data_IF_375591007285
#
_entry.id   IF_375591007285
#
_cell.length_a   1.000
_cell.length_b   1.000
_cell.length_c   1.000
_cell.angle_alpha   90.00
_cell.angle_beta   90.00
_cell.angle_gamma   90.00
#
_symmetry.space_group_name_H-M   'P 1'
#
loop_
_entity.id
_entity.type
_entity.pdbx_description
1 polymer ?
#
# COMPACT_ATOMS: atom_id res chain seq x y z
N UNK A 1 4.21 -27.08 7.31
CA UNK A 1 4.22 -26.22 7.80
C UNK A 1 5.65 -25.61 7.10
N UNK A 2 6.07 -24.12 6.43
CA UNK A 2 7.04 -23.58 5.99
C UNK A 2 7.78 -23.10 6.84
N UNK A 3 9.15 -22.81 6.13
CA UNK A 3 10.42 -22.20 7.09
C UNK A 3 9.70 -20.81 8.24
N UNK A 4 8.94 -20.48 7.16
CA UNK A 4 8.35 -18.91 7.57
C UNK A 4 7.41 -18.63 8.98
N UNK A 5 6.35 -20.28 8.68
CA UNK A 5 5.91 -20.56 9.75
C UNK A 5 5.96 -20.89 11.23
N UNK A 6 6.77 -21.55 10.76
CA UNK A 6 7.81 -22.28 12.32
C UNK A 6 8.40 -21.05 12.96
N UNK A 7 9.25 -20.01 12.12
CA UNK A 7 9.72 -19.42 12.32
C UNK A 7 9.47 -18.18 13.46
N UNK A 8 7.85 -17.59 12.68
CA UNK A 8 7.02 -17.17 13.53
C UNK A 8 6.19 -17.85 14.71
N UNK A 9 6.40 -18.78 14.44
CA UNK A 9 5.82 -19.59 16.29
C UNK A 9 6.92 -19.60 17.40
N UNK A 10 7.70 -18.82 17.07
CA UNK A 10 9.29 -19.35 17.89
C UNK A 10 9.34 -18.14 18.71
N UNK A 11 9.56 -17.76 19.83
CA UNK A 11 9.89 -16.52 20.79
C UNK A 11 11.16 -16.14 20.32
N UNK A 12 11.74 -14.58 19.64
CA UNK A 12 12.74 -14.21 19.46
C UNK A 12 13.53 -14.60 21.13
N UNK A 13 15.26 -14.71 20.51
CA UNK A 13 16.16 -14.60 21.11
C UNK A 13 16.65 -13.20 21.39
N UNK A 14 16.66 -12.57 19.93
CA UNK A 14 17.22 -11.11 19.75
C UNK A 14 16.48 -10.30 18.63
N UNK A 15 15.67 -9.38 19.08
CA UNK A 15 14.15 -9.29 18.25
C UNK A 15 15.05 -8.58 16.85
N UNK A 16 16.28 -7.86 17.30
CA UNK A 16 16.68 -6.99 16.11
C UNK A 16 16.79 -8.52 14.94
N UNK A 17 17.97 -9.20 15.59
CA UNK A 17 17.83 -10.72 14.86
C UNK A 17 16.85 -11.17 14.08
N UNK A 18 16.27 -11.60 14.78
CA UNK A 18 15.11 -12.08 14.43
C UNK A 18 14.45 -11.08 13.24
N UNK A 19 14.01 -9.97 13.29
CA UNK A 19 13.48 -9.55 12.06
C UNK A 19 14.54 -9.33 11.61
N UNK A 20 15.42 -9.27 11.39
CA UNK A 20 16.51 -9.06 10.18
C UNK A 20 16.16 -10.66 8.97
N UNK A 21 16.11 -11.83 9.97
CA UNK A 21 15.30 -13.10 9.26
C UNK A 21 14.41 -12.90 9.02
N UNK A 22 13.27 -12.50 9.69
CA UNK A 22 11.62 -12.42 8.92
C UNK A 22 12.10 -11.93 7.67
N UNK A 23 12.26 -10.84 7.68
CA UNK A 23 12.59 -9.89 6.11
C UNK A 23 13.72 -10.85 5.45
N UNK A 24 14.43 -11.20 5.28
CA UNK A 24 15.19 -12.51 4.67
C UNK A 24 14.53 -13.34 4.13
N UNK A 25 13.52 -14.11 4.85
CA UNK A 25 12.61 -15.33 4.37
C UNK A 25 11.45 -14.36 3.67
N UNK A 26 11.07 -13.81 3.95
CA UNK A 26 9.96 -12.83 3.09
C UNK A 26 10.76 -12.77 1.70
N UNK A 27 11.58 -11.86 1.82
CA UNK A 27 12.00 -11.57 0.57
C UNK A 27 13.10 -12.54 -0.42
N UNK A 28 13.45 -13.88 0.18
CA UNK A 28 13.64 -14.55 -0.69
C UNK A 28 12.99 -16.25 -0.78
N UNK A 29 11.73 -16.06 0.26
CA UNK A 29 10.96 -17.73 -0.22
C UNK A 29 9.72 -17.21 -0.37
N UNK A 30 9.45 -16.08 -0.02
CA UNK A 30 7.65 -14.93 -0.02
C UNK A 30 6.89 -15.67 1.05
N UNK A 31 5.39 -15.40 1.13
CA UNK A 31 4.38 -16.29 1.73
C UNK A 31 3.72 -16.78 0.97
N UNK A 32 3.53 -17.60 1.31
CA UNK A 32 2.34 -18.46 0.43
C UNK A 32 0.97 -17.90 -0.39
N UNK A 33 0.79 -18.16 -1.80
CA UNK A 33 -0.73 -17.71 -1.76
C UNK A 33 -1.56 -19.00 -1.36
N UNK A 34 -2.62 -18.85 -0.48
CA UNK A 34 -3.33 -19.97 0.18
C UNK A 34 -4.58 -19.81 1.11
N UNK A 35 -5.69 -20.42 0.41
CA UNK A 35 -6.98 -20.17 0.49
C UNK A 35 -7.58 -20.52 1.45
N UNK A 36 -6.32 -21.54 2.59
CA UNK A 36 -6.71 -21.86 4.16
C UNK A 36 -6.68 -21.01 4.85
N UNK A 37 -7.65 -20.70 5.72
CA UNK A 37 -7.56 -19.18 7.12
C UNK A 37 -6.08 -19.43 7.74
N UNK A 38 -5.36 -20.96 7.23
CA UNK A 38 -3.97 -20.92 8.17
C UNK A 38 -2.84 -20.29 7.09
N UNK A 39 -2.38 -19.88 6.23
CA UNK A 39 -2.33 -19.06 5.31
C UNK A 39 -2.15 -16.90 5.50
N UNK A 40 -4.07 -16.72 5.43
CA UNK A 40 -4.31 -15.59 5.87
C UNK A 40 -3.57 -14.96 7.31
N UNK A 41 -3.51 -16.36 8.38
CA UNK A 41 -3.20 -15.71 9.31
C UNK A 41 -1.67 -15.28 9.38
N UNK A 42 -1.09 -16.24 8.47
CA UNK A 42 1.07 -16.13 8.36
C UNK A 42 0.72 -15.15 7.76
N UNK A 43 0.43 -14.37 6.95
CA UNK A 43 0.48 -13.19 6.39
C UNK A 43 0.28 -11.64 7.16
N UNK A 44 -1.03 -12.01 7.47
CA UNK A 44 -1.45 -10.85 8.89
C UNK A 44 -0.39 -11.30 10.14
N UNK A 45 0.06 -12.24 10.36
CA UNK A 45 1.08 -12.12 11.38
C UNK A 45 2.25 -11.73 10.92
N UNK A 46 2.83 -11.57 9.94
CA UNK A 46 4.04 -11.49 9.00
C UNK A 46 4.03 -9.84 9.16
N UNK A 47 3.29 -9.66 8.39
CA UNK A 47 2.65 -7.65 8.32
C UNK A 47 3.10 -7.23 9.90
N UNK A 48 2.37 -8.00 10.57
CA UNK A 48 2.39 -7.19 11.87
C UNK A 48 3.17 -6.91 12.24
N UNK A 49 4.14 -8.07 12.95
CA UNK A 49 5.56 -8.05 13.30
C UNK A 49 6.51 -7.17 12.63
N UNK A 50 6.74 -7.24 10.87
CA UNK A 50 7.10 -6.48 10.14
C UNK A 50 6.87 -4.50 10.24
N UNK A 51 5.85 -4.50 10.44
CA UNK A 51 5.77 -3.25 10.58
C UNK A 51 5.66 -2.67 12.24
N UNK A 52 6.22 -4.11 12.91
CA UNK A 52 6.39 -3.47 14.50
C UNK A 52 4.62 -2.90 14.97
N UNK A 53 3.84 -3.71 14.58
CA UNK A 53 2.36 -3.60 15.14
C UNK A 53 1.81 -4.60 16.40
N UNK A 54 1.87 -4.28 17.30
CA UNK A 54 1.53 -4.33 18.18
C UNK A 54 -0.56 -4.69 18.27
N UNK A 55 -0.66 -5.88 18.42
CA UNK A 55 -1.46 -6.57 18.63
C UNK A 55 -2.79 -6.48 19.88
N UNK A 56 -1.75 -6.17 21.04
CA UNK A 56 -2.16 -5.93 22.26
C UNK A 56 -3.94 -5.10 21.98
N UNK A 57 -4.19 -5.56 22.77
CA UNK A 57 -5.73 -4.45 22.92
C UNK A 57 -6.25 -4.09 21.72
N UNK A 58 -6.14 -4.87 20.54
CA UNK A 58 -6.54 -4.50 19.17
C UNK A 58 -7.96 -5.02 19.09
N UNK A 59 -8.65 -5.96 20.10
CA UNK A 59 -10.15 -6.38 20.26
C UNK A 59 -10.50 -5.30 20.75
N UNK A 60 -10.37 -4.97 22.06
CA UNK A 60 -10.75 -3.36 23.03
C UNK A 60 -11.03 -2.47 22.75
N UNK A 61 -10.02 -1.71 21.66
CA UNK A 61 -10.01 -0.82 21.01
C UNK A 61 -11.30 -0.75 20.22
N UNK A 62 -10.90 -1.28 18.96
CA UNK A 62 -11.46 -1.76 17.71
C UNK A 62 -12.77 -1.46 18.42
N UNK A 63 -13.62 -2.49 19.13
CA UNK A 63 -14.56 -2.76 19.81
C UNK A 63 -15.43 -1.49 20.39
N UNK A 64 -14.48 -0.46 21.04
CA UNK A 64 -14.90 0.75 21.45
C UNK A 64 -15.18 2.01 20.52
N UNK A 65 -14.49 1.85 19.25
CA UNK A 65 -14.72 2.80 18.43
C UNK A 65 -16.04 2.38 17.25
N UNK A 66 -16.45 0.97 17.30
CA UNK A 66 -17.16 0.63 16.18
C UNK A 66 -18.77 0.87 17.42
N UNK A 67 -18.75 0.81 18.70
CA UNK A 67 -19.79 1.23 19.39
C UNK A 67 -20.25 2.77 19.36
N UNK A 68 -19.39 3.28 19.05
CA UNK A 68 -19.71 5.01 18.57
C UNK A 68 -20.57 5.01 17.77
N UNK A 69 -21.15 4.32 16.44
CA UNK A 69 -21.53 4.22 15.23
C UNK A 69 -20.73 5.16 14.88
N UNK A 70 -21.28 5.91 13.16
CA UNK A 70 -20.95 6.07 12.01
C UNK A 70 -20.36 7.70 12.60
N UNK A 71 -18.45 7.65 12.12
CA UNK A 71 -18.28 9.04 12.05
C UNK A 71 -19.72 10.39 11.58
N UNK A 72 -18.95 11.83 12.28
CA UNK A 72 -19.57 13.14 11.60
C UNK A 72 -19.95 12.87 10.04
N UNK A 73 -21.58 13.01 9.88
CA UNK A 73 -21.69 13.06 8.62
C UNK A 73 -21.19 13.11 7.44
N UNK A 74 -20.49 14.47 7.30
CA UNK A 74 -19.73 15.15 5.85
C UNK A 74 -18.63 13.76 5.85
N UNK A 75 -17.87 12.96 6.76
CA UNK A 75 -17.04 11.44 6.77
C UNK A 75 -17.90 10.78 6.17
N UNK A 76 -19.02 10.01 7.07
CA UNK A 76 -19.57 9.21 6.74
C UNK A 76 -19.95 8.82 5.37
N UNK A 77 -20.47 9.74 4.47
CA UNK A 77 -21.00 10.33 3.47
C UNK A 77 -20.04 10.04 2.48
N UNK A 78 -18.53 10.49 2.99
CA UNK A 78 -17.51 9.76 1.48
C UNK A 78 -17.13 8.37 1.97
N UNK A 79 -16.82 8.16 3.16
CA UNK A 79 -16.74 6.56 3.02
C UNK A 79 -17.72 5.80 2.14
N UNK A 80 -19.26 5.73 2.79
CA UNK A 80 -20.31 5.33 1.60
C UNK A 80 -20.49 4.74 0.63
N UNK A 81 -19.66 6.64 -0.26
CA UNK A 81 -19.77 6.64 -1.80
C UNK A 81 -18.52 5.92 -2.28
N UNK A 82 -17.83 5.39 -1.68
CA UNK A 82 -16.28 4.33 -1.94
C UNK A 82 -16.53 3.07 -1.95
N UNK A 83 -17.61 2.40 -0.58
CA UNK A 83 -17.20 1.46 0.42
C UNK A 83 -17.79 0.43 -1.16
N UNK A 84 -18.86 0.61 -1.57
CA UNK A 84 -19.99 -0.56 -2.72
C UNK A 84 -19.42 -0.68 -3.91
N UNK A 85 -18.40 0.32 -4.17
CA UNK A 85 -17.79 -0.34 -5.41
C UNK A 85 -16.28 -0.36 -5.37
N UNK A 86 -15.26 -0.98 -3.85
CA UNK A 86 -13.88 -1.24 -3.74
C UNK A 86 -14.18 -2.63 -4.11
N UNK A 87 -13.45 -2.69 -5.17
CA UNK A 87 -13.04 -3.77 -5.96
C UNK A 87 -14.17 -5.12 -5.80
N UNK A 88 -15.40 -4.33 -6.57
CA UNK A 88 -16.52 -4.78 -6.54
C UNK A 88 -16.62 -5.92 -7.82
N UNK A 89 -15.37 -6.41 -9.09
CA UNK A 89 -15.45 -6.67 -9.60
C UNK A 89 -14.25 -7.90 -9.50
N UNK A 90 -14.12 -8.41 -8.15
CA UNK A 90 -13.11 -9.08 -7.75
C UNK A 90 -13.69 -10.32 -7.09
N UNK A 91 -14.22 -11.63 -7.54
CA UNK A 91 -14.87 -12.62 -6.98
C UNK A 91 -14.46 -12.95 -5.55
N UNK A 92 -12.65 -13.51 -5.37
CA UNK A 92 -12.34 -13.86 -4.28
C UNK A 92 -12.29 -12.71 -2.90
N UNK A 93 -12.17 -11.40 -3.47
CA UNK A 93 -11.95 -10.03 -2.60
C UNK A 93 -13.97 -9.90 -1.78
N UNK A 94 -14.83 -10.19 -2.83
CA UNK A 94 -16.38 -10.35 -2.84
C UNK A 94 -16.56 -10.90 -1.49
N UNK A 95 -16.07 -12.63 -1.74
CA UNK A 95 -16.14 -13.62 -1.40
C UNK A 95 -15.50 -13.46 0.52
N UNK A 96 -14.76 -13.26 0.54
CA UNK A 96 -13.91 -12.88 1.99
C UNK A 96 -14.15 -11.16 2.86
N UNK A 97 -14.35 -10.47 2.02
CA UNK A 97 -14.39 -9.03 2.63
C UNK A 97 -16.11 -8.61 2.29
N UNK A 98 -17.00 -8.33 3.07
CA UNK A 98 -18.20 -7.51 3.39
C UNK A 98 -17.71 -6.15 3.12
N UNK A 99 -19.15 -5.57 2.36
CA UNK A 99 -18.74 -3.46 2.97
C UNK A 99 -19.04 -3.13 4.18
N UNK A 100 -19.95 -3.84 4.68
CA UNK A 100 -19.69 -3.64 6.09
C UNK A 100 -18.61 -3.31 6.91
N UNK A 101 -17.48 -4.43 6.53
CA UNK A 101 -16.34 -4.46 7.61
C UNK A 101 -15.31 -3.57 7.12
N UNK A 102 -15.45 -3.18 5.54
CA UNK A 102 -14.95 -2.13 4.82
C UNK A 102 -15.03 -0.87 5.72
N UNK A 103 -16.79 -0.64 5.95
CA UNK A 103 -17.11 0.38 6.33
C UNK A 103 -16.73 0.86 8.12
N UNK A 104 -17.00 0.00 8.25
CA UNK A 104 -16.69 -0.30 9.81
C UNK A 104 -15.52 0.12 10.60
N UNK A 105 -14.23 -0.43 9.57
CA UNK A 105 -12.56 -0.07 9.55
C UNK A 105 -12.80 1.08 9.74
N UNK A 106 -12.65 1.94 8.43
CA UNK A 106 -12.67 3.70 8.13
C UNK A 106 -13.31 4.41 8.92
N UNK A 107 -14.46 3.90 9.16
CA UNK A 107 -15.17 4.49 10.45
C UNK A 107 -14.95 4.71 11.49
N UNK A 108 -14.13 3.34 12.05
CA UNK A 108 -12.85 3.51 13.09
C UNK A 108 -11.58 4.17 13.37
N UNK A 109 -11.19 4.00 11.96
CA UNK A 109 -9.77 4.97 11.74
C UNK A 109 -10.35 6.59 11.74
N UNK A 110 -11.27 6.96 11.42
CA UNK A 110 -12.12 8.38 11.39
C UNK A 110 -12.07 9.07 12.79
N UNK A 111 -12.70 7.91 13.58
CA UNK A 111 -12.52 7.97 14.83
C UNK A 111 -11.62 8.28 15.62
N UNK A 112 -10.88 6.99 15.15
CA UNK A 112 -9.46 7.55 15.98
C UNK A 112 -8.86 8.59 15.43
N UNK A 113 -8.66 9.00 14.50
CA UNK A 113 -8.29 10.58 13.61
C UNK A 113 -8.93 11.80 14.35
N UNK A 114 -9.88 11.47 14.40
CA UNK A 114 -10.51 12.81 15.77
C UNK A 114 -10.42 12.60 16.76
N UNK A 115 -10.08 11.80 17.57
CA UNK A 115 -9.83 11.99 19.28
C UNK A 115 -8.63 12.06 19.19
N UNK A 116 -7.66 12.14 18.41
CA UNK A 116 -5.66 12.48 18.36
C UNK A 116 -5.73 13.64 18.48
N UNK A 117 -5.22 14.28 19.73
CA UNK A 117 -4.82 16.00 19.74
C UNK A 117 -3.89 16.45 19.03
N UNK A 118 -3.20 15.64 18.47
CA UNK A 118 -1.63 15.67 18.05
C UNK A 118 -1.24 16.43 16.90
N UNK A 119 -1.21 18.13 17.03
CA UNK A 119 -1.05 18.75 16.51
C UNK A 119 0.10 18.37 15.04
N UNK A 120 1.21 17.79 15.48
CA UNK A 120 2.26 17.81 14.54
C UNK A 120 2.20 17.49 13.06
N UNK A 121 1.40 16.11 13.11
CA UNK A 121 1.11 15.15 11.83
C UNK A 121 -0.77 14.85 12.00
N UNK A 122 -1.10 15.67 11.02
CA UNK A 122 -2.75 15.62 10.78
C UNK A 122 -3.07 14.24 9.41
N UNK A 123 -3.34 13.48 9.87
CA UNK A 123 -4.16 12.68 8.86
C UNK A 123 -5.30 12.97 8.78
N UNK A 124 -5.90 13.20 7.91
CA UNK A 124 -7.39 12.96 7.25
C UNK A 124 -8.18 11.78 7.51
N UNK A 125 -9.13 12.70 8.11
CA UNK A 125 -10.00 11.34 8.58
C UNK A 125 -10.75 10.33 7.71
N UNK A 126 -10.58 10.87 6.60
CA UNK A 126 -10.68 10.07 4.64
C UNK A 126 -10.89 11.37 3.71
N UNK A 127 -9.69 10.03 2.88
CA UNK A 127 -9.56 10.23 1.72
C UNK A 127 -9.96 9.30 0.64
N UNK A 128 -10.49 9.90 -0.47
CA UNK A 128 -10.98 8.77 -1.57
C UNK A 128 -10.01 8.44 -1.63
N UNK A 129 -10.03 6.72 -2.02
CA UNK A 129 -8.88 5.72 -2.17
C UNK A 129 -8.51 5.16 -1.27
N UNK A 130 -8.70 5.27 0.22
CA UNK A 130 -8.68 4.83 1.20
C UNK A 130 -9.34 3.34 1.61
N UNK A 131 -10.72 3.31 1.01
CA UNK A 131 -11.39 1.85 1.07
C UNK A 131 -10.34 0.98 -0.08
N UNK A 132 -9.82 1.34 -1.12
CA UNK A 132 -8.85 0.45 -2.14
C UNK A 132 -7.68 0.22 -1.02
N UNK A 133 -7.32 1.23 -0.55
CA UNK A 133 -5.79 1.25 0.35
C UNK A 133 -6.27 0.01 1.47
N UNK A 134 -7.18 0.33 2.16
CA UNK A 134 -7.70 -0.66 3.45
C UNK A 134 -7.48 -2.21 2.79
N UNK A 135 -8.17 -2.66 1.25
CA UNK A 135 -8.54 -3.73 0.90
C UNK A 135 -7.55 -5.02 0.98
N UNK A 136 -6.36 -4.66 0.53
CA UNK A 136 -5.37 -5.96 1.22
C UNK A 136 -5.08 -6.21 2.52
N UNK A 137 -5.57 -5.29 3.28
CA UNK A 137 -5.23 -5.48 5.49
C UNK A 137 -6.50 -6.44 5.23
N UNK A 138 -7.99 -5.76 4.91
CA UNK A 138 -9.01 -6.91 5.26
C UNK A 138 -9.07 -8.11 4.36
N UNK A 139 -8.49 -8.36 3.01
CA UNK A 139 -8.40 -9.71 2.67
C UNK A 139 -7.51 -10.59 3.21
N UNK A 140 -6.41 -10.05 3.70
CA UNK A 140 -5.62 -11.13 4.44
C UNK A 140 -5.67 -11.22 5.93
N UNK A 141 -6.72 -10.35 6.76
CA UNK A 141 -6.61 -10.46 8.31
C UNK A 141 -7.50 -11.24 8.32
N UNK A 142 -7.32 -12.04 9.91
CA UNK A 142 -8.20 -13.16 10.29
C UNK A 142 -9.29 -12.71 10.71
N UNK A 143 -9.49 -11.34 11.56
CA UNK A 143 -10.65 -10.57 12.11
C UNK A 143 -10.24 -8.74 11.95
N UNK A 144 -11.26 -8.25 11.91
CA UNK A 144 -11.95 -7.06 11.72
C UNK A 144 -10.94 -5.69 12.46
N UNK A 145 -10.83 -6.69 14.14
CA UNK A 145 -9.85 -5.30 14.72
C UNK A 145 -8.59 -5.62 14.76
N UNK A 146 -7.53 -6.80 13.71
CA UNK A 146 -6.52 -6.98 13.23
C UNK A 146 -6.35 -6.16 11.99
N UNK A 147 -7.31 -6.11 11.41
CA UNK A 147 -7.53 -5.53 10.01
C UNK A 147 -6.92 -3.52 10.16
N UNK A 148 -8.43 -3.11 11.39
CA UNK A 148 -8.17 -2.07 11.69
C UNK A 148 -6.85 -1.58 12.54
N UNK A 149 -6.10 -2.42 13.34
CA UNK A 149 -4.91 -2.41 13.85
C UNK A 149 -3.72 -1.82 13.31
N UNK A 150 -3.50 -2.56 11.82
CA UNK A 150 -2.28 -2.63 11.02
C UNK A 150 -2.90 -1.75 10.26
N UNK A 151 -3.76 -1.17 9.98
CA UNK A 151 -4.08 -0.03 8.65
C UNK A 151 -4.10 1.21 9.44
N UNK A 152 -4.49 1.07 10.55
CA UNK A 152 -4.06 2.47 11.85
C UNK A 152 -2.38 2.46 11.62
N UNK A 153 -1.86 1.64 11.91
CA UNK A 153 -0.38 1.75 12.36
C UNK A 153 0.45 1.67 10.33
N UNK A 154 -0.01 0.81 9.41
CA UNK A 154 0.50 1.53 8.36
C UNK A 154 0.24 3.26 8.14
N UNK A 155 -1.04 3.68 8.36
CA UNK A 155 -1.06 4.74 7.64
C UNK A 155 -0.58 6.24 8.75
N UNK A 156 -0.21 5.91 9.93
CA UNK A 156 0.42 6.52 11.17
C UNK A 156 2.15 6.05 10.91
N UNK A 157 2.47 4.99 10.84
CA UNK A 157 4.02 4.99 10.88
C UNK A 157 4.91 4.73 10.03
N UNK A 158 4.01 4.47 8.89
CA UNK A 158 4.76 3.77 7.10
C UNK A 158 4.46 4.98 5.81
N UNK A 159 3.22 5.76 6.16
CA UNK A 159 2.94 6.59 4.76
C UNK A 159 2.00 7.80 5.28
N UNK A 160 2.90 8.51 6.36
CA UNK A 160 2.49 9.58 7.28
C UNK A 160 1.91 10.98 6.18
N UNK A 161 2.54 10.56 5.12
CA UNK A 161 2.42 12.17 4.44
C UNK A 161 1.51 11.51 3.00
N UNK A 162 0.61 10.44 3.19
CA UNK A 162 0.13 10.17 2.26
C UNK A 162 -1.45 10.38 2.69
N UNK A 163 -1.73 10.38 3.60
CA UNK A 163 -3.41 11.05 3.96
C UNK A 163 -2.93 12.06 4.62
N UNK A 164 -2.33 12.79 4.89
CA UNK A 164 -1.86 14.22 5.57
C UNK A 164 -3.12 15.25 4.71
N UNK A 165 -3.90 16.64 5.04
CA UNK A 165 -4.66 17.10 4.72
C UNK A 165 -4.33 17.54 3.16
N UNK A 166 -3.11 17.94 2.76
CA UNK A 166 -2.78 18.10 1.41
C UNK A 166 -1.99 16.77 0.43
N UNK A 167 -2.29 15.89 0.95
CA UNK A 167 -1.57 14.46 0.48
C UNK A 167 -0.32 14.52 -0.37
N UNK A 168 0.92 15.31 0.62
CA UNK A 168 2.05 15.44 0.04
C UNK A 168 2.88 14.59 -0.43
N UNK A 169 2.72 13.19 0.33
CA UNK A 169 3.99 12.17 0.09
C UNK A 169 3.40 11.64 -1.26
N UNK A 170 1.78 11.88 -1.61
CA UNK A 170 1.15 11.43 -3.18
C UNK A 170 1.76 12.28 -3.95
N UNK A 171 1.54 13.88 -4.15
CA UNK A 171 2.42 14.17 -4.77
C UNK A 171 3.36 14.44 -5.24
N UNK A 172 4.47 14.30 -4.38
CA UNK A 172 5.70 14.36 -3.93
C UNK A 172 6.20 12.71 -4.83
N UNK A 173 5.30 11.54 -4.13
CA UNK A 173 5.50 10.21 -4.90
C UNK A 173 5.07 10.51 -6.68
N UNK A 174 4.23 11.15 -7.15
CA UNK A 174 4.32 11.82 -8.82
C UNK A 174 5.41 12.18 -9.10
N UNK A 175 6.15 13.31 -8.74
CA UNK A 175 7.08 13.92 -9.19
C UNK A 175 8.15 12.67 -9.14
N UNK A 176 8.60 12.08 -7.96
CA UNK A 176 9.35 11.12 -8.07
C UNK A 176 9.34 9.74 -9.23
N UNK A 177 8.20 9.54 -9.25
CA UNK A 177 7.96 8.33 -10.12
C UNK A 177 8.49 9.00 -11.44
N UNK A 178 7.77 9.98 -12.54
CA UNK A 178 7.88 10.89 -13.43
C UNK A 178 10.04 10.71 -13.60
N UNK A 179 10.61 10.91 -12.03
CA UNK A 179 12.08 11.20 -11.99
C UNK A 179 12.87 9.99 -11.97
N UNK A 180 12.06 9.01 -11.46
CA UNK A 180 12.84 7.30 -11.31
C UNK A 180 12.40 6.88 -12.96
N UNK A 181 11.84 7.34 -13.42
CA UNK A 181 11.14 6.54 -14.80
C UNK A 181 12.08 7.53 -15.88
N UNK A 182 12.35 8.40 -15.93
CA UNK A 182 13.56 9.12 -16.72
C UNK A 182 15.23 8.55 -16.50
N UNK A 183 14.94 7.98 -15.61
CA UNK A 183 16.62 7.32 -15.06
C UNK A 183 16.50 5.96 -15.84
N UNK A 184 15.41 5.50 -15.17
CA UNK A 184 15.25 4.04 -15.90
C UNK A 184 15.20 3.80 -17.29
N UNK A 185 13.95 4.09 -18.09
CA UNK A 185 13.62 4.27 -19.30
C UNK A 185 13.46 6.12 -20.13
N UNK A 186 14.45 6.68 -20.31
CA UNK A 186 13.83 8.08 -20.31
C UNK A 186 13.64 7.89 -22.16
N UNK A 187 13.43 6.75 -22.76
CA UNK A 187 12.21 6.57 -24.39
C UNK A 187 11.01 6.86 -23.80
N UNK A 188 10.88 6.07 -23.10
CA UNK A 188 9.36 5.79 -22.32
C UNK A 188 8.66 7.27 -22.06
N UNK A 189 9.71 7.80 -20.68
CA UNK A 189 9.97 9.16 -20.23
C UNK A 189 9.30 10.04 -20.92
N UNK A 190 10.07 10.04 -22.25
CA UNK A 190 10.29 10.82 -23.08
C UNK A 190 8.65 11.27 -23.93
N UNK A 191 8.37 10.06 -24.10
CA UNK A 191 7.03 9.63 -24.61
C UNK A 191 6.14 10.29 -24.27
N UNK A 192 6.07 9.94 -22.80
CA UNK A 192 4.98 10.15 -22.18
C UNK A 192 4.78 12.14 -21.58
N UNK A 193 6.30 12.22 -21.79
CA UNK A 193 6.46 13.96 -21.37
C UNK A 193 5.78 15.11 -22.96
N UNK A 194 5.69 14.37 -24.40
CA UNK A 194 5.74 14.90 -25.24
C UNK A 194 4.24 15.02 -25.33
N UNK A 195 3.17 13.64 -24.41
CA UNK A 195 1.73 13.87 -24.74
C UNK A 195 1.05 14.22 -23.25
N UNK A 196 2.19 15.10 -23.09
CA UNK A 196 1.30 16.03 -21.53
C UNK A 196 0.93 14.61 -20.41
N UNK A 197 1.84 13.45 -20.65
CA UNK A 197 1.26 12.69 -19.84
C UNK A 197 1.92 12.59 -18.32
N UNK A 198 2.00 13.10 -17.62
CA UNK A 198 2.91 13.65 -15.95
C UNK A 198 2.46 12.59 -14.99
N UNK A 199 3.16 12.11 -13.97
CA UNK A 199 2.95 10.56 -13.02
C UNK A 199 1.63 11.60 -12.47
N UNK A 200 1.39 12.69 -12.22
CA UNK A 200 0.31 13.24 -11.04
C UNK A 200 -1.03 12.82 -11.97
N UNK A 201 -1.07 12.72 -13.18
CA UNK A 201 -2.37 12.73 -14.42
C UNK A 201 -3.35 11.60 -13.95
N UNK A 202 -2.06 9.96 -13.90
CA UNK A 202 -2.45 8.96 -14.20
C UNK A 202 -2.21 8.01 -12.94
N UNK A 203 -0.96 8.27 -12.40
CA UNK A 203 -0.47 7.58 -11.12
C UNK A 203 -0.40 7.74 -9.50
N UNK A 204 -1.26 8.98 -9.56
CA UNK A 204 -1.96 9.07 -7.94
C UNK A 204 -2.90 7.95 -7.37
N UNK A 205 -3.83 7.05 -8.14
CA UNK A 205 -4.48 5.73 -7.82
C UNK A 205 -3.18 5.26 -7.37
N UNK A 206 -2.37 4.22 -7.89
CA UNK A 206 -1.47 3.71 -7.89
C UNK A 206 -0.68 3.97 -6.54
N UNK A 207 0.16 5.73 -6.37
CA UNK A 207 0.61 5.81 -5.56
C UNK A 207 -0.12 5.54 -4.20
N UNK A 208 -1.28 6.51 -4.00
CA UNK A 208 -2.40 6.58 -2.78
C UNK A 208 -2.72 5.23 -2.22
N UNK A 209 -2.56 4.48 -3.51
CA UNK A 209 -3.39 2.79 -2.75
C UNK A 209 -2.20 1.70 -2.65
N UNK A 210 -0.73 1.95 -3.19
CA UNK A 210 0.07 1.32 -2.75
C UNK A 210 -0.12 0.06 -3.88
N UNK A 211 -0.20 0.50 -5.24
CA UNK A 211 -0.66 -0.35 -6.06
C UNK A 211 -1.63 -1.48 -5.93
N UNK A 212 -3.05 -1.03 -5.06
CA UNK A 212 -3.64 -1.79 -4.48
C UNK A 212 -4.93 -1.86 -5.65
N UNK A 213 -4.93 -0.47 -6.23
CA UNK A 213 -5.93 -0.68 -7.52
C UNK A 213 -5.68 -1.06 -8.78
N UNK A 214 -4.50 -1.58 -8.59
CA UNK A 214 -4.01 -2.73 -10.00
C UNK A 214 -4.51 -4.11 -9.69
N UNK A 215 -5.09 -5.21 -10.61
CA UNK A 215 -5.41 -6.45 -10.44
C UNK A 215 -4.33 -7.06 -11.07
N UNK A 216 -4.21 -8.54 -10.46
CA UNK A 216 -4.89 -9.54 -9.30
C UNK A 216 -4.68 -9.15 -7.83
N UNK A 217 -4.92 -9.18 -7.16
CA UNK A 217 -5.08 -9.03 -5.62
C UNK A 217 -4.52 -9.73 -5.13
N UNK A 218 -3.98 -11.11 -5.63
CA UNK A 218 -3.10 -11.72 -4.76
C UNK A 218 -1.63 -11.16 -5.15
N UNK A 219 -1.57 -10.67 -6.41
CA UNK A 219 0.02 -10.16 -6.63
C UNK A 219 0.16 -8.64 -6.01
N UNK A 220 -0.94 -8.06 -5.84
CA UNK A 220 -1.24 -7.46 -5.21
C UNK A 220 -0.66 -7.12 -3.51
N UNK A 221 -0.86 -8.33 -2.94
CA UNK A 221 -0.37 -8.78 -1.62
C UNK A 221 0.76 -9.12 -1.54
N UNK A 222 1.46 -9.49 -2.97
CA UNK A 222 3.03 -9.90 -2.84
C UNK A 222 4.15 -8.84 -3.03
N UNK A 223 3.18 -7.57 -3.23
CA UNK A 223 3.63 -6.74 -3.50
C UNK A 223 4.06 -6.20 -2.21
N UNK A 224 3.16 -6.38 -1.53
CA UNK A 224 3.00 -5.89 0.09
C UNK A 224 3.65 -6.52 0.72
N UNK A 225 3.63 -8.01 0.54
CA UNK A 225 5.10 -8.89 1.17
C UNK A 225 6.62 -8.28 1.25
N UNK A 226 6.45 -7.98 0.55
CA UNK A 226 8.12 -7.27 0.10
C UNK A 226 8.09 -6.07 0.56
N UNK A 227 7.41 -5.15 0.50
CA UNK A 227 7.16 -4.07 1.06
C UNK A 227 6.80 -3.56 2.46
N UNK A 228 6.57 -4.54 3.25
CA UNK A 228 6.54 -5.00 4.75
C UNK A 228 7.74 -5.13 5.14
N UNK A 229 8.50 -5.86 4.27
CA UNK A 229 10.11 -6.40 4.45
C UNK A 229 10.86 -5.70 4.12
N UNK A 230 11.16 -4.46 3.43
CA UNK A 230 11.85 -4.06 2.55
C UNK A 230 11.72 -2.30 3.00
N UNK A 231 10.57 -2.03 2.69
CA UNK A 231 9.93 -0.26 2.53
C UNK A 231 9.20 -0.27 1.29
N UNK A 232 8.07 0.32 1.80
CA UNK A 232 7.09 0.92 1.36
C UNK A 232 7.38 1.99 -0.15
N UNK A 233 8.53 2.64 -0.08
CA UNK A 233 9.12 3.55 -0.97
C UNK A 233 9.34 2.69 -2.23
N UNK A 234 9.64 1.23 -2.38
CA UNK A 234 9.68 0.55 -3.38
C UNK A 234 8.26 0.16 -4.28
N UNK A 235 7.20 0.63 -3.57
CA UNK A 235 5.94 1.16 -4.65
C UNK A 235 6.47 1.59 -6.12
N UNK A 236 6.94 2.82 -5.79
CA UNK A 236 7.17 4.20 -7.00
C UNK A 236 7.86 3.36 -8.15
N UNK A 237 8.89 2.05 -7.66
CA UNK A 237 9.71 1.92 -8.58
C UNK A 237 8.75 0.72 -8.77
N UNK A 238 8.03 0.00 -8.27
CA UNK A 238 6.95 -1.03 -8.61
C UNK A 238 6.38 0.03 -9.86
N UNK A 239 5.57 0.94 -9.83
CA UNK A 239 5.07 1.36 -10.84
C UNK A 239 5.74 1.88 -11.88
N UNK A 240 6.95 1.90 -11.78
CA UNK A 240 7.93 2.33 -12.94
C UNK A 240 7.98 1.11 -13.64
N UNK A 241 8.34 -0.09 -12.76
CA UNK A 241 8.62 -1.41 -13.68
C UNK A 241 7.34 -2.04 -14.25
N UNK A 242 6.38 -1.76 -13.78
CA UNK A 242 4.56 -1.92 -14.81
C UNK A 242 4.52 -1.19 -15.71
N UNK A 243 5.06 0.00 -15.76
CA UNK A 243 5.36 1.13 -16.67
C UNK A 243 6.10 0.21 -17.64
N UNK A 244 7.25 0.08 -17.58
CA UNK A 244 7.90 -0.69 -18.31
C UNK A 244 7.61 -2.50 -18.56
N UNK A 245 7.11 -2.70 -18.06
CA UNK A 245 6.78 -4.08 -18.73
C UNK A 245 5.30 -3.64 -19.90
N UNK A 246 4.87 -2.69 -19.99
CA UNK A 246 3.84 -2.67 -20.67
C UNK A 246 4.09 -1.47 -21.98
N UNK A 247 5.41 -1.00 -21.75
CA UNK A 247 6.29 -0.04 -22.74
C UNK A 247 5.74 0.32 -23.62
N UNK A 248 5.95 -0.72 -24.65
CA UNK A 248 5.78 -1.27 -25.69
C UNK A 248 4.38 -0.92 -26.29
N UNK A 249 3.34 -1.08 -25.85
CA UNK A 249 1.93 -0.90 -25.72
C UNK A 249 1.24 0.77 -25.49
N UNK A 250 1.66 0.85 -24.74
CA UNK A 250 1.92 2.52 -24.71
C UNK A 250 2.17 3.07 -25.63
N UNK A 251 3.63 3.03 -25.99
CA UNK A 251 4.48 3.66 -27.27
C UNK A 251 3.33 3.41 -28.53
N UNK A 252 2.71 2.51 -29.01
CA UNK A 252 2.41 2.50 -29.64
C UNK A 252 0.75 2.51 -29.97
N UNK A 253 0.46 3.07 -28.42
CA UNK A 253 -1.50 3.21 -28.45
C UNK A 253 -1.75 4.27 -29.41
N UNK A 254 -3.17 4.90 -29.54
CA UNK A 254 -3.22 6.05 -29.95
C UNK A 254 -4.02 6.86 -29.19
N UNK A 255 -4.62 6.00 -27.60
CA UNK A 255 -4.88 6.37 -26.55
C UNK A 255 -4.32 6.04 -25.38
N UNK A 256 -2.73 6.43 -24.94
CA UNK A 256 -2.26 5.70 -24.55
C UNK A 256 -2.48 6.13 -22.51
N UNK A 257 -3.53 7.23 -22.33
CA UNK A 257 -3.98 7.30 -21.43
C UNK A 257 -4.93 5.92 -20.96
N UNK A 258 -5.42 5.31 -21.86
CA UNK A 258 -6.43 4.00 -21.02
C UNK A 258 -5.67 3.00 -20.16
N UNK A 259 -4.53 3.09 -20.94
CA UNK A 259 -3.11 2.05 -20.39
C UNK A 259 -2.70 2.85 -18.92
N UNK A 260 -2.90 4.00 -19.15
CA UNK A 260 -2.07 4.67 -17.62
C UNK A 260 -3.64 4.72 -17.06
N UNK A 261 -4.51 4.84 -16.81
CA UNK A 261 -5.75 4.78 -15.39
C UNK A 261 -5.82 3.47 -15.14
N UNK A 262 -5.96 2.09 -16.29
CA UNK A 262 -6.14 1.07 -16.15
C UNK A 262 -4.66 0.10 -16.34
N UNK A 263 -4.20 -0.13 -15.31
CA UNK A 263 -2.78 -1.09 -15.52
C UNK A 263 -3.53 -2.73 -15.79
N UNK A 264 -2.94 -2.97 -16.87
CA UNK A 264 -2.82 -4.23 -16.75
C UNK A 264 -2.54 -5.42 -16.08
N UNK A 265 -3.77 -6.35 -15.73
CA UNK A 265 -2.94 -7.36 -14.50
C UNK A 265 -1.22 -7.78 -14.68
N UNK A 266 -1.23 -7.78 -13.57
CA UNK A 266 0.99 -7.87 -13.63
C UNK A 266 0.90 -9.28 -12.97
N UNK A 267 2.31 -9.77 -13.12
CA UNK A 267 3.21 -11.02 -12.35
C UNK A 267 3.77 -9.93 -11.09
N UNK A 268 3.88 -10.49 -10.07
CA UNK A 268 4.41 -9.52 -8.85
C UNK A 268 6.15 -10.07 -8.64
N UNK A 269 6.49 -11.27 -8.94
CA UNK A 269 7.77 -11.89 -9.08
C UNK A 269 8.36 -10.54 -9.99
N UNK A 270 7.70 -10.81 -11.08
CA UNK A 270 8.69 -9.80 -12.34
C UNK A 270 8.76 -8.18 -11.89
N UNK A 271 7.53 -7.68 -11.64
CA UNK A 271 7.94 -6.63 -10.77
C UNK A 271 8.91 -6.41 -9.95
N UNK A 272 8.89 -6.92 -8.88
CA UNK A 272 9.81 -6.99 -7.49
C UNK A 272 11.24 -7.29 -7.98
N UNK A 273 11.12 -8.13 -9.27
CA UNK A 273 12.83 -8.21 -9.84
C UNK A 273 13.44 -6.91 -10.70
N UNK A 274 12.07 -6.59 -11.24
CA UNK A 274 12.60 -5.31 -12.03
C UNK A 274 12.94 -4.23 -11.37
N UNK A 275 12.53 -4.19 -10.20
CA UNK A 275 12.04 -2.65 -9.17
C UNK A 275 12.94 -3.10 -8.54
N UNK A 276 14.00 -4.20 -7.75
CA UNK A 276 15.07 -4.10 -7.08
C UNK A 276 16.06 -3.68 -8.35
N UNK A 277 16.51 -4.24 -9.61
CA UNK A 277 17.32 -3.98 -10.32
C UNK A 277 17.16 -2.31 -10.65
N UNK A 278 16.28 -1.87 -10.37
CA UNK A 278 16.23 -0.14 -11.03
C UNK A 278 16.96 0.08 -9.58
N UNK A 279 17.20 0.35 -8.48
CA UNK A 279 17.70 0.26 -7.12
C UNK A 279 18.88 1.03 -7.85
N UNK A 280 19.82 0.20 -7.92
CA UNK A 280 21.41 0.09 -8.52
C UNK A 280 21.24 0.85 -9.65
N UNK A 281 20.45 1.76 -10.43
CA UNK A 281 20.66 2.66 -11.61
C UNK A 281 20.54 4.15 -10.71
N UNK A 282 19.52 4.15 -9.42
CA UNK A 282 19.69 5.71 -9.28
C UNK A 282 20.09 5.90 -8.43
N UNK A 283 20.25 7.49 -8.42
CA UNK A 283 21.28 8.67 -8.03
C UNK A 283 20.96 8.18 -6.30
N UNK A 284 21.87 8.21 -5.34
CA UNK A 284 22.27 8.20 -4.30
C UNK A 284 20.89 9.51 -3.56
N UNK A 285 20.88 10.09 -4.00
CA UNK A 285 20.19 11.32 -3.80
C UNK A 285 18.19 11.01 -4.26
N UNK A 286 17.69 10.46 -5.27
CA UNK A 286 16.62 10.40 -5.81
C UNK A 286 16.48 9.11 -4.97
N UNK A 287 17.35 8.22 -4.39
CA UNK A 287 16.79 6.85 -3.72
C UNK A 287 16.34 7.49 -1.75
N UNK A 288 17.56 8.13 -1.52
CA UNK A 288 16.93 9.32 -0.17
C UNK A 288 15.74 9.76 -0.13
N UNK A 289 14.96 10.91 -1.15
CA UNK A 289 14.07 10.64 -1.31
C UNK A 289 12.59 10.02 -1.57
N UNK A 290 12.85 9.03 -1.99
CA UNK A 290 11.81 8.45 -2.02
C UNK A 290 11.40 7.16 -0.72
N UNK A 291 12.79 7.34 0.23
CA UNK A 291 12.37 6.99 1.51
C UNK A 291 11.48 8.07 1.94
N UNK A 292 12.24 9.19 2.05
CA UNK A 292 11.78 10.77 2.77
C UNK A 292 10.39 11.18 2.32
N UNK A 293 10.03 10.63 1.08
CA UNK A 293 8.50 11.46 0.79
C UNK A 293 7.54 10.67 1.18
N UNK A 294 7.80 9.22 2.41
CA UNK A 294 6.74 8.89 2.80
C UNK A 294 6.85 9.76 4.55
N UNK A 295 7.46 9.87 4.79
CA UNK A 295 7.30 10.47 5.94
C UNK A 295 7.96 11.84 6.49
N UNK A 296 8.29 13.04 5.32
CA UNK A 296 8.33 13.92 6.06
C UNK A 296 7.41 15.39 5.32
N UNK A 297 6.73 15.64 5.80
CA UNK A 297 5.99 16.48 5.25
C UNK A 297 6.22 17.58 4.30
N UNK A 298 7.25 18.00 4.86
CA UNK A 298 7.83 19.60 4.44
C UNK A 298 9.23 19.29 3.49
N UNK A 299 8.77 17.93 2.82
CA UNK A 299 9.80 17.69 1.88
C UNK A 299 9.13 18.10 0.23
N UNK A 300 9.93 19.16 -0.38
CA UNK A 300 10.14 19.37 -1.35
C UNK A 300 10.72 19.56 -2.60
N UNK A 301 10.07 18.75 -3.35
CA UNK A 301 10.42 18.16 -4.70
C UNK A 301 10.05 18.86 -6.01
N UNK A 302 11.38 19.55 -6.31
CA UNK A 302 10.98 20.80 -7.18
C UNK A 302 10.86 19.69 -8.86
#
# INVERSE_FOLDING_TARGET
>A
MSSLEKFLGQQPLIVHSSLAQLRYLVLSEGIPLSKEKSAARLRCNAWSVLARCSMDGATSDYVSLVRRGPPPHPIYSKIKNDTFRTLNTDPQFIACVSEDAITRCLSSFAWSVLDEEDEVFHLSTYVQGMNVLLAPILYTCPSEPMAYRLFRSLCQDHIKTYLNQSLTGVHNGAKLLDMCLKVIDPKLSKFLADNLLTAEIYGIPSILTLSSCTKPLDQVCKLWDFMFAYGFHMNILFIVAQLVVIRSRVMKSSAPMNLLRMFPEFDAEEIIRLGVGFVAKLPSRLYDLLVQHLEDPDLVIE
#
